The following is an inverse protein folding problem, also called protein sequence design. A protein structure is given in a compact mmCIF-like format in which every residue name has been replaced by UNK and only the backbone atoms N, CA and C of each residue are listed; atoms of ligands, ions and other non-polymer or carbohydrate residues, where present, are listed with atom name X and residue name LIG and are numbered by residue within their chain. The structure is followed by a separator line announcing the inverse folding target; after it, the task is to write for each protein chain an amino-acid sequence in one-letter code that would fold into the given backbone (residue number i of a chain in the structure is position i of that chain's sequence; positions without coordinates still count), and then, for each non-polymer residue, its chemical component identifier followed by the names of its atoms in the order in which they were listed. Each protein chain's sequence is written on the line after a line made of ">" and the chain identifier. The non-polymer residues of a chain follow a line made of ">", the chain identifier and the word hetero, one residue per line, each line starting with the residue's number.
data_IF_169331878567
#
_entry.id   IF_169331878567
#
_cell.length_a   1.000
_cell.length_b   1.000
_cell.length_c   1.000
_cell.angle_alpha   90.00
_cell.angle_beta   90.00
_cell.angle_gamma   90.00
#
_symmetry.space_group_name_H-M   'P 1'
#
loop_
_entity.id
_entity.type
_entity.pdbx_description
1 polymer ?
#
# COMPACT_ATOMS: atom_id res chain seq x y z
N UNK A 1 -0.34 1.80 16.96
CA UNK A 1 0.14 0.26 16.18
C UNK A 1 0.40 0.31 14.73
N UNK A 2 2.02 -0.28 14.64
CA UNK A 2 2.33 -0.33 12.87
C UNK A 2 2.08 -1.77 12.78
N UNK A 3 1.33 -1.92 11.36
CA UNK A 3 0.90 -2.97 11.42
C UNK A 3 1.75 -3.07 9.43
N UNK A 4 2.55 -4.14 9.70
CA UNK A 4 3.46 -4.18 8.98
C UNK A 4 2.98 -5.64 7.81
N UNK A 5 2.46 -5.21 6.80
CA UNK A 5 1.59 -6.20 5.44
C UNK A 5 1.91 -5.83 4.49
N UNK A 6 1.39 -6.66 3.56
CA UNK A 6 1.08 -6.64 2.11
C UNK A 6 -0.40 -7.04 1.74
N UNK A 7 -1.51 -5.61 1.90
CA UNK A 7 -2.49 -6.09 1.32
C UNK A 7 -2.78 -6.05 0.02
N UNK A 8 -3.27 -6.95 -0.52
CA UNK A 8 -3.06 -7.85 -2.16
C UNK A 8 -4.86 -7.29 -3.03
N UNK A 9 -5.58 -7.39 -2.13
CA UNK A 9 -7.12 -7.05 -2.93
C UNK A 9 -7.75 -6.36 -1.44
N UNK A 10 -9.16 -6.05 -2.62
CA UNK A 10 -10.11 -5.57 -1.79
C UNK A 10 -10.40 -5.82 -0.53
N UNK A 11 -10.72 -7.50 -0.88
CA UNK A 11 -11.60 -8.47 -0.12
C UNK A 11 -10.44 -8.62 1.31
N UNK A 12 -9.01 -8.99 1.49
CA UNK A 12 -8.27 -8.47 2.00
C UNK A 12 -8.15 -7.15 3.01
N UNK A 13 -7.76 -6.12 2.02
CA UNK A 13 -8.20 -4.99 3.03
C UNK A 13 -9.53 -4.47 4.20
N UNK A 14 -11.06 -5.21 3.17
CA UNK A 14 -12.09 -5.08 4.50
C UNK A 14 -12.09 -5.77 5.57
N UNK A 15 -11.05 -7.18 4.98
CA UNK A 15 -11.04 -7.80 6.54
C UNK A 15 -10.30 -7.41 7.67
N UNK A 16 -9.24 -6.91 7.31
CA UNK A 16 -8.21 -5.82 7.89
C UNK A 16 -9.01 -4.64 8.86
N UNK A 17 -9.78 -3.85 7.89
CA UNK A 17 -10.89 -2.91 8.31
C UNK A 17 -11.82 -3.38 9.16
N UNK A 18 -12.45 -4.88 8.80
CA UNK A 18 -13.58 -5.28 9.79
C UNK A 18 -13.11 -5.67 11.29
N UNK A 19 -11.72 -6.38 11.00
CA UNK A 19 -10.89 -7.08 12.11
C UNK A 19 -10.81 -5.94 12.69
N UNK A 20 -9.92 -4.89 12.64
CA UNK A 20 -9.72 -4.06 13.23
C UNK A 20 -10.68 -3.16 13.94
N UNK A 21 -11.68 -2.53 13.40
CA UNK A 21 -12.75 -2.05 14.08
C UNK A 21 -13.34 -3.04 15.39
N UNK A 22 -13.22 -4.13 14.80
CA UNK A 22 -14.26 -5.19 16.12
C UNK A 22 -13.07 -5.40 17.23
N UNK A 23 -11.52 -5.77 16.77
CA UNK A 23 -10.56 -5.92 18.09
C UNK A 23 -9.92 -5.65 18.70
N UNK A 24 -9.39 -3.82 17.83
CA UNK A 24 -8.64 -3.05 18.40
C UNK A 24 -9.52 -1.96 18.62
N UNK A 25 -10.56 -1.25 19.11
CA UNK A 25 -10.83 0.10 18.67
C UNK A 25 -10.58 1.47 19.48
N UNK A 26 -9.56 0.87 20.17
CA UNK A 26 -9.36 1.53 21.24
C UNK A 26 -7.60 2.27 20.44
N UNK A 27 -7.32 1.52 19.81
CA UNK A 27 -5.94 1.40 18.83
C UNK A 27 -5.70 1.95 17.73
N UNK A 28 -4.96 2.94 17.58
CA UNK A 28 -5.00 3.39 15.69
C UNK A 28 -4.14 2.71 14.93
N UNK A 29 -4.10 1.94 13.96
CA UNK A 29 -3.61 1.32 13.03
C UNK A 29 -2.50 2.29 11.87
N UNK A 30 -1.45 1.88 11.68
CA UNK A 30 -0.80 2.15 10.23
C UNK A 30 -0.62 1.08 9.82
N UNK A 31 -1.17 0.92 8.78
CA UNK A 31 -0.65 0.00 7.41
C UNK A 31 0.59 0.63 6.87
N UNK A 32 1.58 -0.72 6.53
CA UNK A 32 2.91 -0.31 5.76
C UNK A 32 2.90 -1.56 5.19
N UNK A 33 3.74 -0.81 4.22
CA UNK A 33 4.17 -1.67 2.64
C UNK A 33 5.46 -1.40 2.08
N UNK A 34 5.77 -2.25 1.44
CA UNK A 34 7.51 -2.10 0.70
C UNK A 34 6.40 -2.18 -0.61
N UNK A 35 7.22 -0.90 -1.64
CA UNK A 35 6.62 -1.48 -3.16
C UNK A 35 7.15 -3.04 -3.80
N UNK A 36 6.81 -3.11 -4.35
CA UNK A 36 7.40 -4.15 -5.93
C UNK A 36 8.22 -3.28 -6.49
N UNK A 37 9.67 -3.32 -6.58
CA UNK A 37 10.79 -2.73 -7.87
C UNK A 37 10.23 -3.00 -9.36
N UNK A 38 10.68 -4.47 -9.14
CA UNK A 38 10.19 -5.02 -10.42
C UNK A 38 9.11 -4.70 -11.10
N UNK A 39 7.76 -4.45 -10.48
CA UNK A 39 6.63 -4.01 -10.96
C UNK A 39 6.99 -2.40 -11.72
N UNK A 40 7.38 -1.78 -11.19
CA UNK A 40 7.45 -0.59 -11.83
C UNK A 40 8.26 -0.58 -12.80
N UNK A 41 9.35 -1.39 -12.77
CA UNK A 41 10.02 -1.05 -13.60
C UNK A 41 9.61 -1.70 -15.12
N UNK A 42 8.88 -2.94 -14.81
CA UNK A 42 7.51 -3.68 -16.28
C UNK A 42 7.08 -2.48 -16.36
N UNK A 43 6.31 -1.71 -16.08
CA UNK A 43 5.25 -0.65 -15.94
C UNK A 43 5.62 0.07 -17.39
N UNK A 44 6.99 0.90 -16.18
CA UNK A 44 7.59 1.91 -17.00
C UNK A 44 8.53 1.49 -18.26
N UNK A 45 8.65 0.13 -18.75
CA UNK A 45 9.79 -0.06 -19.97
C UNK A 45 8.71 0.13 -21.20
N UNK A 46 9.32 0.52 -22.14
CA UNK A 46 8.77 0.59 -23.80
C UNK A 46 8.94 -0.52 -24.23
N UNK A 47 7.35 -1.21 -24.58
CA UNK A 47 6.79 -2.42 -25.61
C UNK A 47 7.80 -2.45 -26.47
N UNK A 48 8.47 -3.55 -27.42
CA UNK A 48 8.49 -3.95 -28.15
C UNK A 48 8.33 -4.72 -28.95
N UNK A 49 7.61 -5.20 -28.73
CA UNK A 49 6.87 -6.95 -29.18
C UNK A 49 5.96 -7.04 -28.39
N UNK A 50 5.12 -8.50 -29.21
CA UNK A 50 3.43 -8.44 -28.63
C UNK A 50 3.26 -9.04 -26.95
N UNK A 51 4.30 -9.81 -26.86
CA UNK A 51 4.50 -10.08 -25.06
C UNK A 51 4.93 -8.91 -23.92
N UNK A 52 6.10 -8.18 -24.42
CA UNK A 52 5.87 -6.66 -24.16
C UNK A 52 4.35 -6.19 -23.42
N UNK A 53 3.92 -5.71 -24.77
CA UNK A 53 2.79 -4.89 -24.59
C UNK A 53 1.69 -5.59 -23.73
N UNK A 54 1.54 -7.25 -23.56
CA UNK A 54 1.02 -7.53 -22.62
C UNK A 54 1.23 -8.00 -21.17
N UNK A 55 2.56 -8.23 -20.86
CA UNK A 55 3.08 -7.69 -19.56
C UNK A 55 3.13 -6.53 -18.94
N UNK A 56 3.48 -5.06 -19.85
CA UNK A 56 3.52 -3.84 -19.42
C UNK A 56 1.95 -4.04 -18.89
N UNK A 57 0.91 -4.07 -20.05
CA UNK A 57 -0.28 -3.67 -19.80
C UNK A 57 -1.18 -4.43 -18.64
N UNK A 58 -0.40 -5.85 -18.28
CA UNK A 58 -0.74 -6.62 -16.77
C UNK A 58 -0.23 -5.57 -15.40
N UNK A 59 1.66 -5.07 -15.21
CA UNK A 59 2.12 -4.79 -15.01
C UNK A 59 1.06 -3.38 -14.20
N UNK A 60 0.84 -2.20 -15.46
CA UNK A 60 -0.30 -1.20 -15.04
C UNK A 60 -1.18 -1.39 -14.71
N UNK A 61 -1.78 -2.45 -15.04
CA UNK A 61 -3.47 -2.90 -14.03
C UNK A 61 -2.75 -3.50 -12.74
N UNK A 62 -2.09 -4.20 -12.50
CA UNK A 62 -1.78 -4.58 -11.51
C UNK A 62 -1.05 -3.45 -10.52
N UNK A 63 -0.36 -2.05 -10.87
CA UNK A 63 -0.43 -1.16 -10.22
C UNK A 63 -1.40 -0.49 -9.79
N UNK A 64 -2.73 0.23 -10.53
CA UNK A 64 -3.66 0.16 -10.25
C UNK A 64 -4.57 -0.21 -9.75
N UNK A 65 -4.80 -1.30 -9.65
CA UNK A 65 -5.41 -2.09 -8.54
C UNK A 65 -4.76 -1.86 -6.81
N UNK A 66 -3.09 -2.30 -6.94
CA UNK A 66 -3.05 -1.65 -5.62
C UNK A 66 -2.93 -0.41 -5.11
N UNK A 67 -2.89 0.51 -6.25
CA UNK A 67 -2.91 1.89 -5.66
C UNK A 67 -4.23 2.25 -5.68
N UNK A 68 -5.57 1.47 -5.89
CA UNK A 68 -6.80 1.45 -5.30
C UNK A 68 -7.19 0.72 -3.84
N UNK A 69 -6.12 -0.33 -3.57
CA UNK A 69 -6.28 -1.02 -2.37
C UNK A 69 -5.90 -0.05 -1.40
N UNK A 70 -4.74 0.38 -1.29
CA UNK A 70 -4.30 1.21 -0.19
C UNK A 70 -5.46 2.66 -0.45
N UNK A 71 -5.77 3.12 -1.00
CA UNK A 71 -6.57 4.37 -1.30
C UNK A 71 -8.46 3.97 -0.20
N UNK A 72 -8.45 2.25 -0.67
CA UNK A 72 -9.85 2.14 0.02
C UNK A 72 -8.94 1.99 1.85
N UNK A 73 -8.16 1.93 2.52
CA UNK A 73 -7.45 1.88 3.50
C UNK A 73 -7.54 3.00 4.35
N UNK A 74 -7.01 4.35 3.33
CA UNK A 74 -7.10 5.63 4.08
C UNK A 74 -8.65 6.41 3.79
N UNK A 75 -9.31 5.79 2.66
CA UNK A 75 -11.11 5.99 2.97
C UNK A 75 -11.47 5.80 4.04
N UNK A 76 -11.61 4.54 5.11
CA UNK A 76 -11.58 3.87 5.70
C UNK A 76 -11.46 4.40 7.23
N UNK A 77 -10.37 5.80 6.77
CA UNK A 77 -9.67 6.21 8.26
C UNK A 77 -8.59 5.13 8.57
N UNK A 78 -8.23 4.12 8.08
CA UNK A 78 -6.95 3.59 8.33
C UNK A 78 -5.53 4.19 7.16
N UNK A 79 -4.69 4.96 7.76
CA UNK A 79 -3.48 5.46 7.17
C UNK A 79 -2.79 4.37 6.81
N UNK A 80 -2.44 4.20 5.72
CA UNK A 80 -1.23 3.54 5.20
C UNK A 80 -0.33 4.03 4.38
N UNK A 81 0.65 3.60 4.18
CA UNK A 81 1.99 3.44 3.64
C UNK A 81 2.61 2.71 2.93
N UNK A 82 2.99 2.91 1.49
CA UNK A 82 3.56 2.30 0.60
C UNK A 82 4.68 2.54 0.21
N UNK A 83 5.94 2.30 0.72
CA UNK A 83 7.33 3.20 0.61
C UNK A 83 8.20 2.39 -0.31
N UNK A 84 8.90 2.73 -1.20
CA UNK A 84 10.47 1.89 -1.72
C UNK A 84 10.76 1.65 -0.90
N UNK A 85 11.65 -0.01 -0.83
CA UNK A 85 12.69 -0.28 -0.16
C UNK A 85 13.74 0.58 0.11
N UNK A 86 14.56 1.12 -0.58
CA UNK A 86 15.73 1.67 0.22
C UNK A 86 15.09 3.09 0.74
N UNK A 87 13.68 3.33 1.01
CA UNK A 87 13.79 4.86 1.43
C UNK A 87 12.32 4.18 2.59
N UNK A 88 12.20 3.28 2.79
CA UNK A 88 10.96 2.73 3.74
C UNK A 88 11.34 2.94 5.21
N UNK A 89 12.38 3.07 5.96
CA UNK A 89 12.96 3.24 7.51
C UNK A 89 12.50 4.46 7.71
N UNK A 90 13.03 5.45 6.86
CA UNK A 90 12.74 6.67 6.69
C UNK A 90 11.58 7.27 6.42
N UNK A 91 10.44 6.98 5.82
CA UNK A 91 9.24 6.99 5.08
C UNK A 91 8.25 6.38 6.04
N UNK A 92 8.80 5.71 6.87
CA UNK A 92 7.69 4.73 8.25
C UNK A 92 7.68 6.13 8.90
N UNK A 93 9.13 6.24 9.74
CA UNK A 93 9.47 7.23 10.42
C UNK A 93 8.83 8.20 10.90
N UNK A 94 9.16 9.00 9.51
CA UNK A 94 8.18 10.28 8.82
C UNK A 94 6.31 10.21 9.03
N UNK A 95 6.29 8.93 8.49
CA UNK A 95 4.96 8.84 8.32
C UNK A 95 4.29 8.71 10.69
N UNK A 96 5.40 8.14 10.91
CA UNK A 96 4.98 7.73 12.72
C UNK A 96 5.14 9.45 13.25
N UNK A 97 5.89 9.81 12.89
CA UNK A 97 6.13 11.22 13.71
C UNK A 97 4.66 11.78 13.02
N UNK A 98 4.56 12.04 12.08
CA UNK A 98 3.23 13.05 11.33
C UNK A 98 2.21 13.03 12.03
N UNK A 99 1.68 11.29 12.25
CA UNK A 99 0.58 10.56 12.91
C UNK A 99 0.34 11.04 14.40
N UNK A 100 1.37 11.38 14.94
CA UNK A 100 1.82 11.55 16.61
C UNK A 100 1.53 13.05 16.56
N UNK A 101 2.26 13.92 15.63
CA UNK A 101 1.69 15.34 15.53
C UNK A 101 0.53 15.71 15.61
N UNK A 102 -0.34 14.74 14.79
CA UNK A 102 -2.41 15.13 14.21
C UNK A 102 -3.02 14.33 15.26
N UNK A 103 -2.36 13.81 16.19
CA UNK A 103 -2.77 12.91 17.10
C UNK A 103 -2.79 13.58 18.57
N UNK A 104 -1.96 14.57 19.02
CA UNK A 104 -1.69 15.62 20.00
C UNK A 104 -2.97 16.81 19.91
#
# INVERSE_FOLDING_TARGET
>A
VLFFTDPYNFEHVNEIIKSWKRYAPRHRLVVLSIKNPSMALIAGKRSSDVESVFLRSAALKLSDDRSRTFSILEQSGIPALEANPDSFTIDVINRYINLKMQFR
#
